data_IF_529691850374
#
_entry.id   IF_529691850374
#
_cell.length_a   1.000
_cell.length_b   1.000
_cell.length_c   1.000
_cell.angle_alpha   90.00
_cell.angle_beta   90.00
_cell.angle_gamma   90.00
#
_symmetry.space_group_name_H-M   'P 1'
#
loop_
_entity.id
_entity.type
_entity.pdbx_description
1 polymer ?
#
# COMPACT_ATOMS: atom_id res chain seq x y z
N UNK A 1 -18.96 -1.88 -11.05
CA UNK A 1 -20.32 -1.76 -11.95
C UNK A 1 -21.10 -1.24 -12.20
N UNK A 2 -21.53 -0.46 -12.38
CA UNK A 2 -22.65 -0.06 -13.08
C UNK A 2 -22.57 2.25 -12.57
N UNK A 3 -21.92 2.63 -12.47
CA UNK A 3 -22.08 4.17 -12.27
C UNK A 3 -20.18 4.56 -13.16
N UNK A 4 -19.82 3.86 -13.58
CA UNK A 4 -18.49 3.97 -14.19
C UNK A 4 -18.25 4.06 -15.53
N UNK A 5 -19.75 3.67 -16.54
CA UNK A 5 -19.37 3.78 -17.84
C UNK A 5 -19.34 5.29 -17.76
N UNK A 6 -19.40 6.36 -17.66
CA UNK A 6 -19.70 7.94 -18.18
C UNK A 6 -17.74 8.76 -17.50
N UNK A 7 -17.03 7.88 -16.32
CA UNK A 7 -16.36 8.56 -16.43
C UNK A 7 -14.44 8.00 -17.04
N UNK A 8 -14.89 7.31 -17.99
CA UNK A 8 -13.88 7.08 -18.75
C UNK A 8 -14.22 8.77 -20.18
N UNK A 9 -14.14 9.66 -19.65
CA UNK A 9 -14.44 10.81 -20.35
C UNK A 9 -13.40 12.06 -20.21
N UNK A 10 -12.79 11.71 -18.97
CA UNK A 10 -12.35 13.29 -18.33
C UNK A 10 -13.10 14.13 -17.68
N UNK A 11 -14.32 13.56 -17.11
CA UNK A 11 -15.46 14.73 -16.91
C UNK A 11 -15.20 15.24 -15.42
N UNK A 12 -14.11 14.74 -14.77
CA UNK A 12 -13.89 15.08 -13.24
C UNK A 12 -12.49 15.61 -13.40
N UNK A 13 -11.93 16.85 -13.31
CA UNK A 13 -10.74 17.21 -13.21
C UNK A 13 -9.77 16.63 -11.98
N UNK A 14 -8.65 16.32 -12.06
CA UNK A 14 -8.00 15.84 -11.09
C UNK A 14 -7.60 17.29 -10.40
N UNK A 15 -8.11 16.90 -9.17
CA UNK A 15 -7.92 18.09 -8.40
C UNK A 15 -9.45 18.43 -7.79
N UNK A 16 -10.36 18.17 -8.57
CA UNK A 16 -11.73 18.90 -8.22
C UNK A 16 -12.74 18.34 -7.14
N UNK A 17 -13.25 19.35 -6.17
CA UNK A 17 -13.92 18.30 -4.83
C UNK A 17 -14.56 17.45 -5.39
N UNK A 18 -15.34 17.33 -6.35
CA UNK A 18 -15.91 15.86 -6.68
C UNK A 18 -14.84 14.70 -7.04
N UNK A 19 -13.77 14.26 -7.04
CA UNK A 19 -12.63 13.81 -6.99
C UNK A 19 -12.07 13.30 -5.57
N UNK A 20 -11.94 14.13 -4.79
CA UNK A 20 -11.16 14.59 -3.70
C UNK A 20 -12.24 13.87 -2.38
N UNK A 21 -13.91 14.20 -2.57
CA UNK A 21 -15.06 13.79 -1.92
C UNK A 21 -14.49 12.45 -1.22
N UNK A 22 -15.08 11.10 -2.52
CA UNK A 22 -15.01 10.02 -2.72
C UNK A 22 -13.54 9.52 -2.46
N UNK A 23 -12.83 10.15 -2.53
CA UNK A 23 -11.04 9.78 -2.47
C UNK A 23 -10.96 9.81 -0.35
N UNK A 24 -11.07 10.89 -0.13
CA UNK A 24 -11.09 11.31 1.42
C UNK A 24 -11.69 10.40 2.33
N UNK A 25 -13.02 10.72 1.76
CA UNK A 25 -14.00 9.37 2.43
C UNK A 25 -13.59 8.10 2.53
N UNK A 26 -13.00 7.23 1.45
CA UNK A 26 -12.44 5.99 1.94
C UNK A 26 -11.55 5.78 2.39
N UNK A 27 -10.31 7.12 2.65
CA UNK A 27 -9.24 6.63 3.21
C UNK A 27 -10.28 6.59 4.89
N UNK A 28 -10.43 7.84 5.10
CA UNK A 28 -11.26 8.31 6.72
C UNK A 28 -11.56 6.80 7.17
N UNK A 29 -12.58 6.28 6.39
CA UNK A 29 -13.03 4.76 6.66
C UNK A 29 -12.24 4.02 6.70
N UNK A 30 -11.26 3.74 5.93
CA UNK A 30 -10.68 2.63 6.37
C UNK A 30 -9.66 3.14 7.49
N UNK A 31 -9.22 3.94 7.69
CA UNK A 31 -8.02 4.39 8.77
C UNK A 31 -9.54 4.45 10.20
N UNK A 32 -10.46 4.59 10.09
CA UNK A 32 -11.39 4.28 11.17
C UNK A 32 -11.34 2.67 12.01
N UNK A 33 -11.63 2.43 10.30
CA UNK A 33 -11.97 1.01 10.60
C UNK A 33 -11.09 -0.06 11.04
N UNK A 34 -9.83 0.51 10.22
CA UNK A 34 -8.21 -0.41 11.35
C UNK A 34 -7.84 -0.55 12.32
N UNK A 35 -8.54 1.61 12.64
CA UNK A 35 -7.72 1.86 14.36
C UNK A 35 -8.90 0.92 15.00
N UNK A 36 -10.22 1.58 14.71
CA UNK A 36 -11.29 0.24 15.27
C UNK A 36 -10.92 -1.17 15.79
N UNK A 37 -10.67 -1.91 14.58
CA UNK A 37 -10.46 -3.61 14.39
C UNK A 37 -8.75 -3.65 15.41
N UNK A 38 -8.12 -2.37 15.44
CA UNK A 38 -6.91 -2.76 16.38
C UNK A 38 -7.00 -2.70 17.27
N UNK A 39 -7.53 -1.44 18.04
CA UNK A 39 -8.23 -1.05 19.50
C UNK A 39 -8.99 -2.59 20.01
N UNK A 40 -9.56 -2.66 18.98
CA UNK A 40 -10.88 -3.81 19.79
C UNK A 40 -9.32 -5.63 19.65
N UNK A 41 -8.74 -5.72 19.15
CA UNK A 41 -7.51 -6.97 19.31
C UNK A 41 -6.57 -7.01 20.36
N UNK A 42 -6.31 -5.38 20.61
CA UNK A 42 -5.29 -4.83 21.21
C UNK A 42 -6.42 -5.11 23.43
N UNK A 43 -7.32 -4.36 22.88
CA UNK A 43 -8.20 -3.85 24.67
C UNK A 43 -9.01 -5.13 24.79
N UNK A 44 -9.28 -5.82 23.72
CA UNK A 44 -9.82 -6.94 23.49
C UNK A 44 -11.47 -6.73 24.21
N UNK A 45 -11.88 -5.59 23.59
CA UNK A 45 -13.46 -4.76 24.03
C UNK A 45 -14.45 -5.92 23.14
N UNK A 46 -14.37 -6.27 21.99
CA UNK A 46 -15.19 -7.74 21.82
C UNK A 46 -14.65 -8.69 21.67
N UNK A 47 -15.58 -10.02 22.10
CA UNK A 47 -15.26 -11.63 21.55
C UNK A 47 -14.73 -12.27 20.51
N UNK A 48 -15.37 -10.85 19.37
CA UNK A 48 -15.43 -11.68 17.89
C UNK A 48 -14.15 -11.17 17.65
N UNK A 49 -13.29 -10.61 17.61
CA UNK A 49 -12.20 -10.42 17.26
C UNK A 49 -10.81 -10.57 18.28
N UNK A 50 -11.18 -11.78 19.14
CA UNK A 50 -10.65 -11.71 20.40
C UNK A 50 -9.00 -12.47 19.88
N UNK A 51 -7.92 -11.87 21.21
CA UNK A 51 -6.63 -12.12 21.06
C UNK A 51 -6.15 -13.93 20.74
N UNK A 52 -5.02 -13.47 20.26
CA UNK A 52 -4.64 -15.17 19.76
C UNK A 52 -4.87 -15.65 20.79
N UNK A 53 -5.20 -17.00 20.38
CA UNK A 53 -4.74 -18.49 21.24
C UNK A 53 -3.49 -19.54 20.88
N UNK A 54 -2.86 -19.20 22.20
CA UNK A 54 -2.47 -18.60 23.40
C UNK A 54 -1.80 -17.60 23.61
N UNK A 55 -2.56 -16.34 24.16
CA UNK A 55 -2.57 -14.78 24.38
C UNK A 55 -0.94 -14.41 24.28
N UNK A 56 0.09 -15.39 24.41
CA UNK A 56 1.95 -15.24 23.85
C UNK A 56 2.20 -15.52 22.81
N UNK A 57 1.27 -15.94 21.86
CA UNK A 57 1.35 -15.59 20.76
C UNK A 57 1.08 -14.41 20.58
N UNK A 58 1.83 -13.61 19.90
CA UNK A 58 1.29 -11.87 19.23
C UNK A 58 1.06 -12.13 17.57
N UNK A 59 -0.08 -13.33 17.35
CA UNK A 59 -0.45 -13.68 16.32
C UNK A 59 -1.85 -13.52 16.31
N UNK A 60 -2.83 -12.53 15.33
CA UNK A 60 -3.57 -11.71 15.07
C UNK A 60 -4.17 -12.15 13.42
N UNK A 61 -4.48 -13.61 13.01
CA UNK A 61 -5.18 -13.45 11.59
C UNK A 61 -5.39 -11.93 11.06
N UNK A 62 -6.62 -11.61 11.71
CA UNK A 62 -7.73 -10.36 11.04
C UNK A 62 -6.80 -9.25 10.80
N UNK A 63 -5.41 -8.81 11.96
CA UNK A 63 -4.46 -7.56 11.83
C UNK A 63 -3.87 -7.88 10.28
N UNK A 64 -3.32 -9.13 10.49
CA UNK A 64 -1.99 -9.54 9.42
C UNK A 64 -2.94 -9.39 7.77
N UNK A 65 -4.30 -9.83 7.38
CA UNK A 65 -4.68 -9.49 6.34
C UNK A 65 -5.17 -8.14 6.28
N UNK A 66 -5.42 -7.36 7.38
CA UNK A 66 -5.90 -5.85 7.42
C UNK A 66 -4.91 -4.66 6.78
N UNK A 67 -3.57 -5.44 7.69
CA UNK A 67 -2.15 -4.40 7.54
C UNK A 67 -0.77 -4.86 6.73
N UNK A 68 -1.46 -5.89 5.97
CA UNK A 68 -0.48 -7.09 4.69
C UNK A 68 -1.23 -7.03 3.91
N UNK A 69 -2.04 -7.81 3.60
CA UNK A 69 -2.56 -8.70 2.75
C UNK A 69 -3.15 -7.26 2.01
N UNK A 70 -4.55 -7.00 2.51
CA UNK A 70 -4.88 -5.43 2.34
C UNK A 70 -4.28 -4.55 1.59
N UNK A 71 -3.36 -3.98 1.88
CA UNK A 71 -2.26 -3.26 1.22
C UNK A 71 -1.91 -3.85 0.17
N UNK A 72 -1.03 -4.89 -0.06
CA UNK A 72 -0.38 -5.23 -0.78
C UNK A 72 -1.26 -5.49 -2.09
N UNK A 73 -2.40 -6.29 -1.54
CA UNK A 73 -3.72 -6.23 -2.87
C UNK A 73 -4.20 -4.45 -3.52
N UNK A 74 -4.20 -3.71 -2.80
CA UNK A 74 -4.58 -2.12 -3.32
C UNK A 74 -3.04 -2.06 -4.06
N UNK A 75 -2.10 -2.20 -3.70
CA UNK A 75 -0.72 -1.90 -4.41
C UNK A 75 -0.76 -2.38 -5.76
N UNK A 76 -1.16 -3.61 -6.00
CA UNK A 76 -1.14 -4.69 -7.43
C UNK A 76 -2.38 -3.67 -7.97
N UNK A 77 -3.43 -3.75 -7.31
CA UNK A 77 -4.61 -3.05 -8.16
C UNK A 77 -4.37 -1.51 -8.91
N UNK A 78 -3.46 -0.96 -8.06
CA UNK A 78 -3.14 0.29 -8.39
C UNK A 78 -2.05 0.49 -9.40
N UNK A 79 -1.09 -0.64 -9.44
CA UNK A 79 -0.22 -0.60 -11.26
C UNK A 79 -0.98 -1.34 -12.03
N UNK A 80 -1.79 -2.06 -11.91
CA UNK A 80 -2.39 -2.67 -12.79
C UNK A 80 -3.01 -1.36 -13.83
N UNK A 81 -4.20 -0.90 -12.75
CA UNK A 81 -4.87 0.74 -13.18
C UNK A 81 -4.03 1.48 -13.98
N UNK A 82 -2.85 1.60 -13.23
CA UNK A 82 -1.86 2.89 -13.54
C UNK A 82 -0.79 2.25 -15.30
N UNK A 83 -0.79 1.11 -14.95
CA UNK A 83 -0.44 0.43 -16.37
C UNK A 83 -1.35 0.51 -17.63
N UNK A 84 -2.76 0.72 -16.93
CA UNK A 84 -3.64 0.23 -17.66
C UNK A 84 -3.70 2.39 -18.26
N UNK A 85 -3.61 2.80 -17.84
CA UNK A 85 -4.08 4.62 -18.16
C UNK A 85 -3.10 4.89 -19.08
N UNK A 86 -1.43 4.54 -18.56
CA UNK A 86 -0.18 4.33 -19.07
C UNK A 86 -0.23 4.24 -20.50
N UNK A 87 -0.25 2.87 -20.30
CA UNK A 87 -0.10 2.35 -21.88
C UNK A 87 -1.36 2.33 -22.63
N UNK A 88 -2.55 2.52 -22.31
CA UNK A 88 -3.52 2.34 -23.39
C UNK A 88 -4.07 4.11 -23.50
N UNK A 89 -4.44 4.67 -22.66
CA UNK A 89 -4.93 6.07 -22.83
C UNK A 89 -3.85 7.10 -23.29
N UNK A 90 -2.60 7.30 -22.46
CA UNK A 90 -1.69 8.50 -22.94
C UNK A 90 -0.59 7.45 -23.80
N UNK A 91 -0.44 6.38 -23.93
CA UNK A 91 0.37 5.78 -25.21
C UNK A 91 1.89 6.12 -24.65
N UNK A 92 2.18 6.32 -23.75
CA UNK A 92 3.98 6.55 -23.31
C UNK A 92 4.22 5.69 -22.65
N UNK A 93 5.37 4.90 -23.05
CA UNK A 93 6.07 3.58 -22.33
C UNK A 93 7.39 4.35 -21.27
N UNK A 94 7.92 5.30 -21.19
CA UNK A 94 8.74 6.43 -20.02
C UNK A 94 8.37 5.68 -18.62
N UNK A 95 6.60 6.59 -18.57
CA UNK A 95 6.20 6.62 -16.83
C UNK A 95 6.33 4.98 -16.25
N UNK A 96 5.81 3.79 -17.36
CA UNK A 96 5.74 2.84 -16.68
C UNK A 96 7.04 1.88 -15.95
N UNK A 97 8.53 2.41 -16.69
CA UNK A 97 9.56 1.63 -16.42
C UNK A 97 9.43 2.24 -14.53
N UNK A 98 9.29 3.53 -14.60
CA UNK A 98 9.11 3.59 -12.78
C UNK A 98 8.33 3.08 -12.25
N UNK A 99 7.09 2.96 -12.73
CA UNK A 99 6.04 2.30 -12.18
C UNK A 99 6.23 0.94 -11.66
N UNK A 100 7.51 0.23 -12.86
CA UNK A 100 7.91 -1.59 -12.50
C UNK A 100 8.87 -1.23 -11.54
N UNK A 101 9.73 0.05 -11.20
CA UNK A 101 10.73 0.12 -10.39
C UNK A 101 9.95 0.12 -9.05
N UNK A 102 9.08 0.45 -8.70
CA UNK A 102 8.41 0.84 -7.85
C UNK A 102 7.72 -0.31 -7.83
N UNK A 103 6.66 -1.48 -7.84
CA UNK A 103 6.47 -2.77 -7.66
C UNK A 103 7.51 -3.63 -7.27
N UNK A 104 8.65 -3.42 -8.15
CA UNK A 104 10.08 -4.23 -7.52
C UNK A 104 10.12 -3.73 -5.99
N UNK A 105 10.34 -2.25 -5.34
CA UNK A 105 11.27 -1.91 -4.36
C UNK A 105 10.09 -2.58 -3.82
N UNK A 106 8.97 -2.15 -3.65
CA UNK A 106 7.77 -2.64 -2.56
C UNK A 106 7.83 -3.75 -2.45
N UNK A 107 8.08 -4.90 -3.19
CA UNK A 107 8.20 -6.08 -3.16
C UNK A 107 9.25 -6.36 -2.12
N UNK A 108 10.41 -5.83 -2.53
CA UNK A 108 11.89 -5.78 -1.91
C UNK A 108 11.46 -5.84 0.06
N UNK A 109 11.00 -4.63 -0.12
CA UNK A 109 10.82 -4.16 1.18
C UNK A 109 9.98 -5.26 2.00
N UNK A 110 8.65 -5.73 1.51
CA UNK A 110 7.88 -6.19 1.63
C UNK A 110 8.81 -8.11 2.38
N UNK A 111 9.55 -8.22 1.17
CA UNK A 111 10.68 -9.75 1.30
C UNK A 111 11.21 -9.31 2.89
N UNK A 112 11.95 -7.88 2.81
CA UNK A 112 13.10 -7.40 3.96
C UNK A 112 12.01 -7.65 5.28
N UNK A 113 10.76 -7.17 5.34
CA UNK A 113 9.94 -7.48 6.41
C UNK A 113 9.68 -8.83 7.03
N UNK A 114 9.52 -10.05 6.19
CA UNK A 114 9.31 -11.19 6.64
C UNK A 114 10.07 -12.22 6.64
N UNK A 115 11.39 -12.34 5.55
CA UNK A 115 12.33 -12.92 5.30
C UNK A 115 13.53 -12.73 6.10
N UNK A 116 14.08 -10.89 5.48
CA UNK A 116 15.78 -10.23 5.82
C UNK A 116 15.64 -10.24 7.34
N UNK A 117 14.21 -10.18 8.29
CA UNK A 117 14.48 -9.61 9.71
C UNK A 117 15.35 -10.70 10.43
N UNK A 118 15.01 -11.83 10.09
CA UNK A 118 15.94 -12.78 11.21
C UNK A 118 17.42 -13.00 10.53
N UNK A 119 17.47 -12.65 9.39
CA UNK A 119 19.15 -12.97 8.94
C UNK A 119 20.12 -11.63 8.79
N UNK A 120 19.38 -10.73 8.81
CA UNK A 120 20.29 -9.04 8.60
C UNK A 120 20.12 -8.95 10.44
N UNK A 121 19.61 -9.48 11.52
CA UNK A 121 19.61 -9.18 12.76
C UNK A 121 20.69 -10.16 13.21
N UNK A 122 21.38 -11.73 12.93
CA UNK A 122 22.13 -12.57 12.78
C UNK A 122 23.23 -12.15 12.28
N UNK A 123 23.34 -11.41 11.02
CA UNK A 123 24.58 -11.27 9.96
C UNK A 123 24.60 -9.69 10.55
N UNK A 124 24.06 -9.01 10.86
CA UNK A 124 25.07 -7.94 11.51
C UNK A 124 25.12 -7.49 13.12
N UNK A 125 25.25 -8.73 13.82
CA UNK A 125 25.49 -8.99 15.38
C UNK A 125 24.20 -7.95 16.04
N UNK A 126 22.70 -7.97 15.84
CA UNK A 126 22.20 -6.75 16.23
C UNK A 126 22.08 -5.58 15.84
N UNK A 127 22.94 -4.58 15.01
CA UNK A 127 23.26 -3.72 14.56
C UNK A 127 22.30 -2.79 13.65
N UNK A 128 21.67 -3.36 12.71
CA UNK A 128 20.79 -3.59 12.02
C UNK A 128 19.54 -4.15 11.70
N UNK A 129 18.64 -3.55 11.88
CA UNK A 129 17.24 -4.04 11.78
C UNK A 129 16.25 -4.35 10.45
N UNK A 130 15.45 -5.19 10.51
CA UNK A 130 15.53 -5.49 8.92
C UNK A 130 13.93 -4.42 8.77
N UNK A 131 13.48 -3.91 9.85
CA UNK A 131 12.56 -3.10 9.33
C UNK A 131 13.14 -1.58 9.08
N UNK A 132 14.08 -1.61 9.11
CA UNK A 132 14.88 -0.04 8.86
C UNK A 132 14.84 0.22 7.58
N UNK A 133 15.77 -1.18 6.86
CA UNK A 133 15.84 -1.57 5.69
C UNK A 133 14.86 -1.66 5.08
N UNK A 134 13.41 -1.88 5.12
CA UNK A 134 11.94 -2.04 4.85
C UNK A 134 11.60 -0.59 4.36
N UNK A 135 11.69 0.19 5.25
CA UNK A 135 11.31 1.60 5.34
C UNK A 135 12.21 1.84 4.56
N UNK A 136 13.59 2.43 5.10
CA UNK A 136 14.28 2.75 3.27
C UNK A 136 13.85 2.46 1.55
N UNK A 137 13.48 1.21 1.57
CA UNK A 137 13.04 0.71 0.72
C UNK A 137 11.90 1.36 0.15
N UNK A 138 10.57 1.30 0.93
CA UNK A 138 9.59 2.00 1.26
C UNK A 138 9.24 3.64 0.88
N UNK A 139 10.08 4.25 1.59
CA UNK A 139 10.28 5.85 1.01
C UNK A 139 10.55 5.53 -0.28
N UNK A 140 12.04 5.23 -0.60
CA UNK A 140 12.22 4.80 -2.40
C UNK A 140 10.97 4.81 -3.18
N UNK A 141 10.55 3.68 -2.76
CA UNK A 141 9.28 3.20 -3.46
C UNK A 141 8.39 4.84 -3.41
N UNK A 142 7.95 5.36 -2.64
CA UNK A 142 7.29 6.62 -2.63
C UNK A 142 7.75 7.79 -3.22
N UNK A 143 8.94 8.13 -3.38
CA UNK A 143 10.04 8.91 -4.13
C UNK A 143 10.05 8.76 -5.84
N UNK A 144 10.20 7.49 -5.98
CA UNK A 144 10.17 6.76 -7.11
C UNK A 144 8.40 6.88 -7.72
N UNK A 145 7.45 7.10 -7.10
CA UNK A 145 6.34 7.09 -7.17
C UNK A 145 6.11 8.69 -7.96
N UNK A 146 6.77 9.64 -7.06
CA UNK A 146 6.29 10.66 -7.06
C UNK A 146 7.31 11.31 -8.65
N UNK A 147 7.97 10.81 -9.23
CA UNK A 147 8.97 11.08 -9.99
C UNK A 147 8.69 10.13 -11.36
N UNK A 148 7.69 9.33 -11.38
CA UNK A 148 6.50 8.76 -11.95
C UNK A 148 5.48 9.49 -12.62
N UNK A 149 4.73 10.00 -11.13
CA UNK A 149 3.70 10.87 -11.55
C UNK A 149 3.93 12.41 -12.32
N UNK A 150 5.36 12.57 -11.75
CA UNK A 150 5.65 14.04 -12.50
C UNK A 150 5.82 13.79 -13.99
N UNK A 151 6.70 12.78 -14.41
CA UNK A 151 7.00 12.49 -15.50
C UNK A 151 6.21 12.08 -16.40
N UNK A 152 4.59 12.02 -15.86
CA UNK A 152 3.46 12.32 -16.67
C UNK A 152 2.81 13.67 -16.83
N UNK A 153 3.08 14.44 -15.74
CA UNK A 153 2.79 15.67 -15.80
C UNK A 153 3.46 16.62 -16.54
N UNK A 154 4.66 16.55 -16.32
CA UNK A 154 5.93 17.59 -17.58
C UNK A 154 6.36 17.05 -18.81
N UNK A 155 5.88 15.82 -18.96
CA UNK A 155 5.47 15.11 -20.63
C UNK A 155 5.37 15.97 -21.61
#
# INVERSE_FOLDING_TARGET
LSGNSLISLQIVEDGTLSSLIPFTFFTVAFLVATTYISLDVALTITKTFGPSNPPAALHSVPLFVLTSIWPAAATLIFFFVMAYVVLGLLREVRPLWFYILVAILFVLSQLDYFVLSKVICNGSNMKVDGSFIATLLETLAVAVIYLAWRSVTEG
#
